data_IF_263076197849
#
_entry.id   IF_263076197849
#
_cell.length_a   1.000
_cell.length_b   1.000
_cell.length_c   1.000
_cell.angle_alpha   90.00
_cell.angle_beta   90.00
_cell.angle_gamma   90.00
#
_symmetry.space_group_name_H-M   'P 1'
#
loop_
_entity.id
_entity.type
_entity.pdbx_description
1 polymer ?
#
# COMPACT_ATOMS: atom_id res chain seq x y z
N UNK A 1 18.96 -4.74 -0.11
CA UNK A 1 18.37 -5.86 0.66
C UNK A 1 18.48 -5.17 1.58
N UNK A 2 16.99 -4.94 2.69
CA UNK A 2 16.64 -4.25 3.85
C UNK A 2 18.11 -4.52 4.94
N UNK A 3 18.51 -5.54 4.76
CA UNK A 3 19.75 -6.02 6.05
C UNK A 3 20.88 -5.39 5.62
N UNK A 4 21.16 -5.10 4.03
CA UNK A 4 22.14 -3.65 4.24
C UNK A 4 22.33 -2.72 4.67
N UNK A 5 20.71 -2.03 4.47
CA UNK A 5 20.42 -0.74 5.10
C UNK A 5 20.49 -0.24 6.72
N UNK A 6 20.03 -1.74 7.38
CA UNK A 6 20.37 -1.70 8.60
C UNK A 6 21.55 -1.75 9.44
N UNK A 7 22.40 -2.71 8.44
CA UNK A 7 23.74 -2.86 8.91
C UNK A 7 24.68 -1.55 8.77
N UNK A 8 24.58 -0.86 7.70
CA UNK A 8 24.82 0.61 7.39
C UNK A 8 24.41 1.87 7.90
N UNK A 9 23.40 1.42 8.55
CA UNK A 9 22.46 2.40 9.95
C UNK A 9 23.13 1.62 10.98
N UNK A 10 23.50 0.86 11.38
CA UNK A 10 24.16 0.71 13.00
C UNK A 10 26.00 0.93 12.56
N UNK A 11 26.45 0.45 12.05
CA UNK A 11 28.08 1.06 11.10
C UNK A 11 27.66 2.78 11.43
N UNK A 12 27.35 3.51 10.80
CA UNK A 12 27.04 5.22 11.42
C UNK A 12 26.90 5.13 12.65
N UNK A 13 25.89 4.59 13.42
CA UNK A 13 25.74 4.71 15.04
C UNK A 13 27.09 4.59 15.39
N UNK A 14 27.61 3.20 15.30
CA UNK A 14 29.11 3.16 16.36
C UNK A 14 30.06 4.17 15.74
N UNK A 15 30.40 4.91 14.83
CA UNK A 15 31.40 5.95 14.06
C UNK A 15 31.13 6.82 15.04
N UNK A 16 29.41 7.20 14.64
CA UNK A 16 28.68 9.03 16.21
C UNK A 16 29.43 8.23 17.14
N UNK A 17 29.59 7.08 17.61
CA UNK A 17 29.31 7.03 19.50
C UNK A 17 30.88 7.32 19.60
N UNK A 18 31.94 6.28 18.70
CA UNK A 18 33.23 6.45 18.75
C UNK A 18 33.40 7.95 18.79
N UNK A 19 33.56 8.69 17.87
CA UNK A 19 33.39 10.11 17.73
C UNK A 19 33.52 10.54 18.93
N UNK A 20 31.80 10.27 19.46
CA UNK A 20 31.87 10.94 20.97
C UNK A 20 32.63 10.74 22.23
N UNK A 21 33.09 9.38 22.09
CA UNK A 21 33.96 8.90 23.35
C UNK A 21 35.54 9.28 23.28
N UNK A 22 36.25 9.54 21.78
CA UNK A 22 37.45 10.01 21.97
C UNK A 22 37.42 11.56 22.03
N UNK A 23 36.27 12.57 21.82
CA UNK A 23 36.33 13.91 21.95
C UNK A 23 35.80 14.27 23.27
N UNK A 24 35.33 13.59 24.22
CA UNK A 24 34.49 13.41 25.39
C UNK A 24 34.55 14.74 26.29
N UNK A 25 36.37 15.06 26.46
CA UNK A 25 37.26 16.21 26.96
C UNK A 25 37.24 17.27 26.67
N UNK A 26 36.91 17.73 25.38
CA UNK A 26 37.21 18.99 24.48
C UNK A 26 35.81 19.73 24.81
N UNK A 27 36.03 20.76 25.54
CA UNK A 27 35.61 22.39 25.86
C UNK A 27 35.70 23.26 24.59
N UNK A 28 34.43 23.19 24.25
CA UNK A 28 34.12 24.20 22.60
C UNK A 28 33.54 25.06 22.92
N UNK A 29 33.77 26.64 22.95
CA UNK A 29 32.83 27.79 22.65
C UNK A 29 32.24 27.83 21.61
N UNK A 30 31.15 28.12 21.75
CA UNK A 30 29.88 28.07 20.71
C UNK A 30 29.16 28.74 20.60
N UNK A 31 29.22 29.72 19.27
CA UNK A 31 28.71 30.77 19.31
C UNK A 31 27.38 29.96 18.14
N UNK A 32 26.49 30.76 19.20
CA UNK A 32 24.80 30.35 18.56
C UNK A 32 24.35 31.96 17.99
N UNK A 33 24.43 31.38 16.47
CA UNK A 33 23.39 32.77 16.07
C UNK A 33 23.48 34.31 16.75
N UNK A 34 25.07 34.13 16.06
CA UNK A 34 25.37 35.33 15.93
C UNK A 34 25.43 36.43 17.78
N UNK A 35 24.62 36.37 18.35
CA UNK A 35 24.53 37.42 19.29
C UNK A 35 24.55 36.40 20.72
N UNK A 36 24.97 34.96 21.02
CA UNK A 36 24.74 34.08 22.36
C UNK A 36 26.03 32.77 21.91
N UNK A 37 27.11 33.37 23.11
CA UNK A 37 28.12 32.68 22.91
C UNK A 37 28.51 32.06 24.25
N UNK A 38 28.00 30.79 24.22
CA UNK A 38 27.87 30.07 25.58
C UNK A 38 29.41 29.13 25.73
N UNK A 39 30.24 30.06 26.99
CA UNK A 39 31.82 29.22 26.43
C UNK A 39 31.68 28.32 27.64
N UNK A 40 33.30 27.05 27.07
CA UNK A 40 33.02 26.17 27.85
C UNK A 40 31.69 25.05 27.77
N UNK A 41 31.26 25.29 26.61
CA UNK A 41 30.37 23.77 26.28
C UNK A 41 30.83 22.60 26.11
N UNK A 42 30.48 21.63 26.70
CA UNK A 42 31.26 20.00 26.55
C UNK A 42 30.48 19.49 25.09
N UNK A 43 31.89 19.25 24.19
CA UNK A 43 31.52 18.90 22.76
C UNK A 43 30.13 18.06 22.62
N UNK A 44 30.45 16.99 22.78
CA UNK A 44 29.63 16.12 23.17
C UNK A 44 27.97 16.11 23.75
N UNK A 45 27.73 16.54 24.51
CA UNK A 45 26.65 17.27 24.39
C UNK A 45 25.77 18.01 23.56
N UNK A 46 26.32 19.26 23.20
CA UNK A 46 26.04 19.58 21.33
C UNK A 46 26.09 18.65 20.49
N UNK A 47 26.97 17.59 20.28
CA UNK A 47 26.45 16.85 19.16
C UNK A 47 25.44 16.34 19.28
N UNK A 48 25.05 15.54 20.70
CA UNK A 48 23.87 14.88 21.19
C UNK A 48 22.70 15.86 20.96
N UNK A 49 22.74 16.85 21.20
CA UNK A 49 21.40 17.88 21.22
C UNK A 49 21.02 17.72 19.29
N UNK A 50 22.08 18.34 19.19
CA UNK A 50 21.88 18.52 17.12
C UNK A 50 21.84 17.21 16.74
N UNK A 51 22.17 15.92 17.13
CA UNK A 51 21.27 14.59 16.40
C UNK A 51 20.11 14.54 16.70
N UNK A 52 19.42 14.69 18.11
CA UNK A 52 18.38 14.31 18.65
C UNK A 52 18.15 15.55 18.33
N UNK A 53 17.85 16.80 17.91
CA UNK A 53 17.25 17.66 17.37
C UNK A 53 16.68 17.64 15.89
N UNK A 54 17.78 16.62 14.71
CA UNK A 54 17.53 16.12 13.64
C UNK A 54 16.94 15.00 13.33
N UNK A 55 16.61 14.00 14.65
CA UNK A 55 16.22 12.98 14.81
C UNK A 55 14.72 13.01 14.70
N UNK A 56 14.33 14.57 15.37
CA UNK A 56 13.03 14.42 16.22
C UNK A 56 12.38 15.36 14.83
N UNK A 57 12.81 16.17 14.33
CA UNK A 57 12.52 17.00 12.84
C UNK A 57 12.41 16.03 11.40
N UNK A 58 13.54 14.90 11.93
CA UNK A 58 13.34 13.84 10.56
C UNK A 58 12.05 13.21 10.59
N UNK A 59 11.88 12.57 11.84
CA UNK A 59 10.53 12.03 12.69
C UNK A 59 9.11 12.30 11.89
N UNK A 60 9.26 13.94 12.42
CA UNK A 60 8.08 15.01 12.08
C UNK A 60 7.75 15.05 10.74
N UNK A 61 8.77 15.19 10.08
CA UNK A 61 9.08 15.35 8.53
C UNK A 61 8.69 13.93 7.63
N UNK A 62 8.88 12.55 8.24
CA UNK A 62 8.78 11.30 7.88
C UNK A 62 7.39 10.65 8.39
N UNK A 63 6.39 11.32 9.57
CA UNK A 63 5.17 11.11 9.66
C UNK A 63 4.36 11.76 8.73
N UNK A 64 4.53 13.20 8.44
CA UNK A 64 3.89 13.90 7.49
C UNK A 64 3.94 13.16 6.02
N UNK A 65 4.64 12.57 5.85
CA UNK A 65 5.08 11.89 4.56
C UNK A 65 4.29 11.11 4.64
N UNK A 66 4.37 9.84 5.75
CA UNK A 66 3.24 8.75 5.77
C UNK A 66 2.03 8.96 5.51
N UNK A 67 1.41 10.23 6.50
CA UNK A 67 -0.03 10.66 6.10
C UNK A 67 -0.48 10.62 5.03
N UNK A 68 0.79 11.58 4.29
CA UNK A 68 0.23 11.76 2.71
C UNK A 68 -0.03 10.61 1.53
N UNK A 69 0.96 9.46 2.11
CA UNK A 69 1.44 8.53 1.38
C UNK A 69 -0.25 7.94 1.14
N UNK A 70 -0.62 7.57 2.75
CA UNK A 70 -1.99 6.71 3.27
C UNK A 70 -3.14 7.41 2.47
N UNK A 71 -3.16 8.73 2.33
CA UNK A 71 -4.20 9.41 1.45
C UNK A 71 -4.17 9.26 0.08
N UNK A 72 -3.11 9.06 -0.72
CA UNK A 72 -3.01 9.14 -1.81
C UNK A 72 -3.74 7.84 -2.13
N UNK A 73 -3.24 7.08 -1.34
CA UNK A 73 -3.75 5.45 -1.72
C UNK A 73 -4.58 4.99 -1.47
N UNK A 74 -5.68 5.59 -0.41
CA UNK A 74 -7.17 5.27 -0.30
C UNK A 74 -7.62 5.93 -1.40
N UNK A 75 -7.23 7.39 -1.68
CA UNK A 75 -8.33 7.96 -2.92
C UNK A 75 -7.74 7.05 -4.34
N UNK A 76 -6.65 6.55 -4.53
CA UNK A 76 -6.68 5.81 -5.89
C UNK A 76 -7.28 4.39 -5.27
N UNK A 77 -7.47 3.51 -5.01
CA UNK A 77 -8.25 2.34 -4.32
C UNK A 77 -9.69 2.82 -4.64
N UNK A 78 -9.92 3.84 -3.99
CA UNK A 78 -11.67 4.43 -4.13
C UNK A 78 -12.01 4.99 -5.84
N UNK A 79 -11.29 5.58 -6.29
CA UNK A 79 -11.28 5.88 -7.91
C UNK A 79 -10.99 4.83 -8.20
N UNK A 80 -10.29 3.77 -8.03
CA UNK A 80 -10.35 2.22 -9.15
C UNK A 80 -11.40 1.24 -8.95
N UNK A 81 -12.46 1.44 -7.42
CA UNK A 81 -13.37 0.80 -7.51
C UNK A 81 -14.39 1.25 -7.84
N UNK A 82 -14.60 2.91 -8.53
CA UNK A 82 -15.73 3.76 -9.04
C UNK A 82 -15.54 3.55 -10.11
N UNK A 83 -14.62 3.47 -10.83
CA UNK A 83 -14.36 2.96 -12.45
C UNK A 83 -14.71 1.61 -12.63
N UNK A 84 -14.49 0.64 -11.81
CA UNK A 84 -15.11 -0.62 -12.26
C UNK A 84 -15.88 -0.60 -11.92
N UNK A 85 -17.19 0.06 -11.03
CA UNK A 85 -18.46 -0.03 -11.23
C UNK A 85 -19.32 0.91 -12.10
N UNK A 86 -18.43 1.57 -12.61
CA UNK A 86 -19.05 2.48 -14.10
C UNK A 86 -18.87 1.55 -15.17
N UNK A 87 -17.68 0.08 -15.34
CA UNK A 87 -17.49 -0.46 -16.13
C UNK A 87 -18.69 -1.37 -16.03
N UNK A 88 -18.61 -1.99 -15.16
CA UNK A 88 -19.66 -3.15 -14.71
C UNK A 88 -20.93 -2.36 -14.80
N UNK A 89 -21.67 -1.38 -14.94
CA UNK A 89 -22.91 -0.40 -14.89
C UNK A 89 -23.01 -0.54 -16.66
N UNK A 90 -21.97 0.22 -17.13
CA UNK A 90 -21.88 0.12 -18.78
C UNK A 90 -21.81 -0.95 -19.31
N UNK A 91 -21.48 -2.25 -18.25
CA UNK A 91 -21.58 -3.91 -19.09
C UNK A 91 -22.99 -4.45 -18.74
N UNK A 92 -23.90 -3.80 -17.79
CA UNK A 92 -25.72 -3.94 -17.57
C UNK A 92 -26.17 -3.38 -18.16
N UNK A 93 -26.19 -1.84 -18.43
CA UNK A 93 -27.07 -1.47 -19.34
C UNK A 93 -26.81 -2.32 -20.85
N UNK A 94 -25.84 -2.59 -21.52
CA UNK A 94 -25.73 -3.58 -22.84
C UNK A 94 -26.20 -5.08 -22.45
N UNK A 95 -26.56 -5.23 -21.32
CA UNK A 95 -27.42 -6.66 -21.26
C UNK A 95 -29.00 -6.59 -20.97
N UNK A 96 -29.37 -5.08 -20.73
CA UNK A 96 -30.91 -5.06 -20.57
C UNK A 96 -31.41 -5.08 -21.64
N UNK A 97 -30.63 -5.09 -22.95
CA UNK A 97 -31.05 -5.09 -23.99
C UNK A 97 -31.05 -5.99 -25.08
N UNK A 98 -31.59 -7.22 -24.60
CA UNK A 98 -32.02 -8.80 -24.76
C UNK A 98 -33.24 -8.84 -24.49
N UNK A 99 -34.59 -8.88 -25.10
CA UNK A 99 -35.96 -9.02 -24.80
C UNK A 99 -36.01 -10.59 -24.76
N UNK A 100 -35.97 -10.80 -23.29
CA UNK A 100 -36.58 -12.01 -22.62
C UNK A 100 -37.97 -12.35 -23.40
N UNK A 101 -38.56 -11.95 -24.56
CA UNK A 101 -39.78 -12.53 -24.79
C UNK A 101 -38.90 -13.17 -26.62
N UNK A 102 -38.26 -13.53 -26.62
CA UNK A 102 -37.57 -14.13 -27.65
C UNK A 102 -37.00 -15.48 -26.76
N UNK A 103 -36.93 -15.97 -26.31
CA UNK A 103 -37.27 -17.37 -25.55
C UNK A 103 -38.55 -18.09 -25.65
N UNK A 104 -38.60 -19.01 -26.38
CA UNK A 104 -40.00 -19.97 -25.85
C UNK A 104 -39.70 -20.53 -24.97
N UNK A 105 -40.82 -19.94 -23.99
CA UNK A 105 -41.00 -20.56 -22.85
C UNK A 105 -41.75 -22.12 -23.13
N UNK A 106 -40.94 -23.22 -23.12
CA UNK A 106 -41.54 -24.38 -23.33
C UNK A 106 -41.34 -25.38 -24.84
N UNK A 107 -40.48 -25.90 -25.29
CA UNK A 107 -40.72 -26.70 -26.21
C UNK A 107 -42.49 -27.26 -26.23
N UNK A 108 -42.83 -27.40 -27.94
CA UNK A 108 -43.96 -27.92 -27.78
C UNK A 108 -44.11 -29.76 -26.99
N UNK A 109 -45.19 -30.06 -26.60
CA UNK A 109 -44.68 -31.51 -25.89
C UNK A 109 -44.89 -32.36 -27.10
N UNK A 110 -43.67 -33.45 -26.91
CA UNK A 110 -43.15 -34.49 -28.29
C UNK A 110 -44.38 -35.26 -27.96
N UNK A 111 -44.32 -35.52 -29.48
CA UNK A 111 -46.10 -36.68 -29.92
C UNK A 111 -45.36 -37.97 -29.25
N UNK A 112 -46.23 -38.58 -28.60
CA UNK A 112 -46.13 -39.77 -27.90
C UNK A 112 -45.69 -40.83 -28.96
N UNK A 113 -44.72 -41.76 -28.60
CA UNK A 113 -44.39 -42.61 -29.24
C UNK A 113 -45.72 -43.42 -29.91
N UNK A 114 -45.92 -43.73 -31.12
CA UNK A 114 -46.93 -44.74 -31.78
C UNK A 114 -46.54 -45.80 -31.25
N UNK A 115 -47.68 -47.21 -30.59
CA UNK A 115 -47.32 -48.69 -29.85
C UNK A 115 -46.70 -49.09 -31.29
N UNK A 116 -45.09 -49.53 -31.09
CA UNK A 116 -44.40 -50.51 -31.90
C UNK A 116 -45.33 -51.77 -31.88
N UNK A 117 -46.16 -51.79 -32.62
CA UNK A 117 -46.84 -53.28 -33.17
C UNK A 117 -45.43 -53.91 -33.28
N UNK A 118 -45.36 -54.85 -32.24
CA UNK A 118 -43.97 -56.52 -32.45
C UNK A 118 -44.74 -57.17 -33.69
N UNK A 119 -44.22 -57.53 -34.19
CA UNK A 119 -43.96 -58.40 -35.75
C UNK A 119 -43.07 -59.15 -35.34
N UNK A 120 -43.49 -60.36 -34.03
CA UNK A 120 -42.39 -60.85 -34.01
C UNK A 120 -43.58 -62.21 -33.12
N UNK A 121 -44.29 -62.96 -33.72
CA UNK A 121 -44.56 -64.13 -33.67
C UNK A 121 -45.64 -64.79 -34.23
N UNK A 122 -45.44 -65.90 -35.00
CA UNK A 122 -45.87 -66.65 -36.01
C UNK A 122 -45.28 -66.94 -37.23
N UNK A 123 -44.44 -67.50 -37.35
CA UNK A 123 -43.86 -67.90 -38.84
C UNK A 123 -44.04 -69.47 -38.18
N UNK A 124 -44.59 -70.11 -38.77
CA UNK A 124 -44.97 -71.68 -38.38
C UNK A 124 -44.72 -72.74 -39.46
#
# INVERSE_FOLDING_TARGET
>A
MKIFVYLLQILIIILAVVFLVQHHNQLVDIKILWFYTIPRVQLWAVILFSFTAGAVVAWMLMSFYIIRTRSETRALKHKNRQLLSELESLRNISLEEIPEDAIPETPPPAPKPLPVANSESQES
#
